data_IF_513372870917
#
_entry.id   IF_513372870917
#
_cell.length_a   1.000
_cell.length_b   1.000
_cell.length_c   1.000
_cell.angle_alpha   90.00
_cell.angle_beta   90.00
_cell.angle_gamma   90.00
#
_symmetry.space_group_name_H-M   'P 1'
#
loop_
_entity.id
_entity.type
_entity.pdbx_description
1 polymer ?
#
# COMPACT_ATOMS: atom_id res chain seq x y z
N UNK A 1 3.26 -17.08 -0.49
CA UNK A 1 3.88 -15.93 -0.19
C UNK A 1 5.58 -15.78 -1.50
N UNK A 2 5.85 -14.67 -2.21
CA UNK A 2 6.78 -14.66 -2.63
C UNK A 2 7.82 -13.06 -2.46
N UNK A 3 8.43 -13.21 -2.90
CA UNK A 3 9.47 -12.18 -1.92
C UNK A 3 10.64 -11.48 -2.88
N UNK A 4 10.21 -10.30 -3.17
CA UNK A 4 11.34 -10.21 -4.62
C UNK A 4 11.70 -8.83 -3.99
N UNK A 5 13.32 -8.56 -4.67
CA UNK A 5 13.97 -7.43 -4.11
C UNK A 5 15.12 -6.74 -5.13
N UNK A 6 14.98 -4.91 -5.43
CA UNK A 6 15.83 -4.58 -5.73
C UNK A 6 16.26 -3.59 -5.23
N UNK A 7 17.35 -3.02 -5.21
CA UNK A 7 18.15 -1.90 -4.53
C UNK A 7 17.48 -1.34 -3.70
N UNK A 8 17.03 -2.46 -2.28
CA UNK A 8 17.07 -2.34 -1.20
C UNK A 8 14.84 -2.25 -1.35
N UNK A 9 14.50 -1.96 -1.83
CA UNK A 9 13.10 -2.84 -2.52
C UNK A 9 12.95 -3.53 -2.30
N UNK A 10 11.86 -4.17 -0.55
CA UNK A 10 11.28 -5.69 -1.11
C UNK A 10 10.10 -5.46 -1.33
N UNK A 11 9.24 -6.24 -2.21
CA UNK A 11 7.84 -6.33 -2.60
C UNK A 11 7.35 -7.70 -2.02
N UNK A 12 6.26 -7.68 -1.43
CA UNK A 12 6.13 -9.20 -1.48
C UNK A 12 4.50 -9.52 -1.70
N UNK A 13 4.47 -10.73 -2.13
CA UNK A 13 3.03 -10.76 -3.10
C UNK A 13 2.41 -11.83 -2.27
N UNK A 14 1.21 -12.36 -2.50
CA UNK A 14 0.65 -13.32 -2.05
C UNK A 14 -0.55 -13.95 -3.33
N UNK A 15 -1.09 -14.91 -3.17
CA UNK A 15 -1.65 -15.28 -4.74
C UNK A 15 -2.98 -16.60 -3.77
N UNK A 16 -4.04 -16.39 -4.38
CA UNK A 16 -5.34 -16.82 -3.89
C UNK A 16 -4.84 -18.58 -4.74
N UNK A 17 -5.74 -19.25 -3.76
CA UNK A 17 -5.28 -20.55 -4.50
C UNK A 17 -6.01 -20.64 -5.89
N UNK A 18 -6.78 -19.88 -6.31
CA UNK A 18 -7.35 -19.88 -8.06
C UNK A 18 -5.92 -19.24 -8.49
N UNK A 19 -5.06 -18.68 -8.11
CA UNK A 19 -3.97 -17.71 -8.85
C UNK A 19 -4.02 -16.84 -9.14
N UNK A 20 -5.27 -15.94 -8.59
CA UNK A 20 -4.97 -14.76 -8.47
C UNK A 20 -4.36 -13.98 -7.53
N UNK A 21 -3.75 -12.70 -8.09
CA UNK A 21 -3.14 -11.78 -6.98
C UNK A 21 -4.28 -11.69 -5.79
N UNK A 22 -3.55 -11.71 -4.42
CA UNK A 22 -3.92 -11.90 -3.18
C UNK A 22 -3.74 -10.35 -3.08
N UNK A 23 -2.22 -9.80 -2.35
CA UNK A 23 -2.02 -8.53 -2.20
C UNK A 23 -0.64 -8.50 -3.23
N UNK A 24 0.06 -7.10 -2.66
CA UNK A 24 1.46 -6.57 -3.54
C UNK A 24 1.98 -5.90 -2.23
N UNK A 25 2.48 -6.02 -1.46
CA UNK A 25 3.03 -4.70 -0.43
C UNK A 25 4.10 -4.63 -0.84
N UNK A 26 5.20 -2.95 -0.48
CA UNK A 26 6.30 -2.44 -0.66
C UNK A 26 7.05 -2.47 0.53
N UNK A 27 8.37 -2.12 0.47
CA UNK A 27 8.82 -2.32 1.68
C UNK A 27 10.27 -1.51 1.84
N UNK A 28 10.92 -0.76 2.01
CA UNK A 28 12.06 -0.38 1.87
C UNK A 28 12.77 -0.08 3.56
N UNK A 29 13.67 -0.43 4.17
CA UNK A 29 14.22 -0.22 5.14
C UNK A 29 13.79 -1.01 6.25
N UNK A 30 12.82 -2.05 6.07
CA UNK A 30 11.78 -2.47 6.88
C UNK A 30 10.18 -2.13 7.28
N UNK A 31 9.89 -0.67 6.41
CA UNK A 31 8.59 -0.26 6.87
C UNK A 31 8.32 -0.07 5.51
N UNK A 32 6.58 0.25 5.56
CA UNK A 32 5.92 0.05 3.89
C UNK A 32 6.18 1.21 3.15
N UNK A 33 6.42 1.19 1.96
CA UNK A 33 7.09 2.27 1.42
C UNK A 33 6.67 1.96 -0.31
N UNK A 34 5.58 3.35 -1.10
CA UNK A 34 5.45 2.65 -2.20
C UNK A 34 3.79 1.94 -2.29
N UNK A 35 3.19 1.67 -3.41
CA UNK A 35 1.91 1.77 -3.69
C UNK A 35 1.03 0.44 -3.34
N UNK A 36 0.84 -0.09 -2.29
CA UNK A 36 0.12 -1.78 -1.94
C UNK A 36 -0.97 -1.78 -2.37
N UNK A 37 -1.49 -3.29 -2.92
CA UNK A 37 -2.56 -3.13 -3.37
C UNK A 37 -2.93 -4.68 -2.77
N UNK A 38 -4.06 -5.01 -3.05
CA UNK A 38 -5.35 -6.31 -2.25
C UNK A 38 -6.37 -6.00 -3.05
N UNK A 39 -6.46 -7.39 -3.71
CA UNK A 39 -7.41 -7.49 -4.95
C UNK A 39 -8.66 -8.53 -3.92
N UNK A 40 -9.69 -8.89 -4.52
CA UNK A 40 -10.34 -10.11 -4.07
C UNK A 40 -10.20 -11.19 -5.06
N UNK A 41 -10.83 -12.29 -4.76
CA UNK A 41 -10.57 -13.55 -5.17
C UNK A 41 -10.95 -13.79 -6.55
N UNK A 42 -12.14 -12.81 -7.05
CA UNK A 42 -12.65 -12.41 -8.41
C UNK A 42 -11.56 -11.97 -9.14
N UNK A 43 -10.28 -11.02 -8.45
CA UNK A 43 -9.47 -10.41 -9.61
C UNK A 43 -9.53 -9.11 -8.94
N UNK A 44 -10.54 -8.74 -8.53
CA UNK A 44 -10.98 -7.24 -8.61
C UNK A 44 -10.57 -6.50 -7.38
N UNK A 45 -10.00 -5.09 -7.72
CA UNK A 45 -9.48 -4.40 -7.14
C UNK A 45 -10.14 -3.93 -5.71
N UNK A 46 -9.39 -4.65 -4.20
CA UNK A 46 -10.21 -4.14 -3.01
C UNK A 46 -9.39 -3.09 -2.20
N UNK A 47 -8.32 -2.83 -2.37
CA UNK A 47 -7.87 -1.68 -1.53
C UNK A 47 -6.33 -1.38 -1.87
N UNK A 48 -6.13 -0.32 -2.03
CA UNK A 48 -5.03 0.83 -2.57
C UNK A 48 -4.65 1.79 -1.98
N UNK A 49 -3.37 1.07 -1.08
CA UNK A 49 -2.83 2.43 -0.15
C UNK A 49 -1.27 2.66 -1.12
N UNK A 50 -0.47 4.22 -0.67
CA UNK A 50 0.29 4.76 -0.66
C UNK A 50 0.70 4.47 0.74
N UNK A 51 1.87 4.53 1.05
CA UNK A 51 2.90 4.25 2.09
C UNK A 51 3.89 5.10 1.52
N UNK A 52 4.45 5.78 2.50
CA UNK A 52 5.83 6.22 3.08
C UNK A 52 6.41 6.24 4.17
N UNK A 53 7.85 5.75 4.16
CA UNK A 53 8.01 5.42 5.42
C UNK A 53 7.18 4.78 6.82
N UNK A 54 6.44 3.97 5.66
CA UNK A 54 5.25 3.31 6.87
C UNK A 54 3.93 4.25 7.37
N UNK A 55 3.78 5.56 6.75
CA UNK A 55 2.79 6.43 7.04
C UNK A 55 1.95 6.01 5.97
N UNK A 56 0.81 6.53 6.14
CA UNK A 56 -0.21 6.05 5.30
C UNK A 56 -0.62 7.38 4.20
N UNK A 57 -0.42 7.98 2.89
CA UNK A 57 -0.34 9.06 2.37
C UNK A 57 -1.76 9.01 1.41
N UNK A 58 -2.48 8.14 1.26
CA UNK A 58 -3.49 7.39 0.82
C UNK A 58 -4.23 6.18 0.70
N UNK A 59 -5.24 6.29 0.77
CA UNK A 59 -6.33 4.66 0.42
C UNK A 59 -7.33 5.01 -0.08
N UNK A 60 -7.44 3.84 -0.82
CA UNK A 60 -8.88 3.66 -1.27
C UNK A 60 -9.11 1.84 -1.66
N UNK A 61 -10.84 2.03 -1.29
CA UNK A 61 -11.11 1.01 -0.45
C UNK A 61 -12.52 0.73 -1.44
N UNK A 62 -12.28 -0.48 -2.36
CA UNK A 62 -13.67 -1.07 -2.84
C UNK A 62 -14.81 -2.07 -2.78
N UNK A 63 -15.80 -2.39 -2.88
CA UNK A 63 -16.34 -3.34 -2.69
C UNK A 63 -15.84 -4.20 -4.00
N UNK A 64 -16.57 -5.31 -4.02
CA UNK A 64 -16.18 -6.85 -4.98
C UNK A 64 -17.39 -5.86 -6.41
N UNK A 65 -18.27 -5.32 -6.32
CA UNK A 65 -18.58 -4.59 -7.77
C UNK A 65 -18.16 -3.67 -7.96
N UNK A 66 -17.01 -3.04 -7.64
CA UNK A 66 -16.16 -1.79 -8.10
C UNK A 66 -16.72 -0.51 -6.90
N UNK A 67 -17.61 -0.09 -6.63
CA UNK A 67 -18.05 0.67 -6.06
C UNK A 67 -16.98 1.06 -4.76
N UNK A 68 -16.73 2.16 -4.52
CA UNK A 68 -15.87 2.97 -3.87
C UNK A 68 -16.54 3.07 -2.30
N UNK A 69 -15.68 2.31 -1.66
CA UNK A 69 -16.67 2.27 -0.04
C UNK A 69 -15.95 3.23 0.74
N UNK A 70 -14.26 3.58 0.70
CA UNK A 70 -13.64 4.28 1.30
C UNK A 70 -12.40 5.05 0.35
N UNK A 71 -12.26 6.17 0.19
CA UNK A 71 -11.23 7.11 -0.03
C UNK A 71 -10.70 8.01 1.20
N UNK A 72 -9.55 7.83 1.50
CA UNK A 72 -8.80 8.62 2.36
C UNK A 72 -7.32 9.23 2.09
N UNK A 73 -7.43 10.28 2.05
CA UNK A 73 -5.76 11.53 1.71
C UNK A 73 -4.92 11.98 3.08
N UNK A 74 -4.12 11.48 3.15
CA UNK A 74 -3.31 12.62 4.24
C UNK A 74 -3.19 14.01 4.38
N UNK A 75 -4.05 14.94 4.68
CA UNK A 75 -4.43 16.31 4.95
C UNK A 75 -2.97 16.47 5.33
N UNK A 76 -2.39 17.81 5.02
CA UNK A 76 -1.18 18.77 5.42
C UNK A 76 -1.92 19.32 7.04
N UNK A 77 -2.84 19.31 7.13
CA UNK A 77 -3.16 19.48 8.60
C UNK A 77 -2.96 18.46 9.93
N UNK A 78 -2.51 17.31 9.19
CA UNK A 78 -2.42 15.94 10.16
C UNK A 78 -0.92 15.56 11.03
N UNK A 79 -0.63 15.75 11.76
CA UNK A 79 0.38 15.33 12.64
C UNK A 79 1.29 14.51 11.76
N UNK A 80 0.61 13.34 11.18
CA UNK A 80 1.29 12.42 10.47
C UNK A 80 1.75 13.26 8.89
N UNK A 81 1.29 14.02 8.42
CA UNK A 81 1.53 15.15 7.24
C UNK A 81 3.18 15.58 8.00
N UNK A 82 3.06 16.03 9.22
CA UNK A 82 4.19 17.19 9.10
C UNK A 82 5.31 16.13 9.62
N UNK A 83 5.28 14.90 10.26
CA UNK A 83 6.19 13.51 10.57
C UNK A 83 6.56 13.01 9.20
N UNK A 84 5.84 12.53 7.69
CA UNK A 84 6.29 12.14 7.00
C UNK A 84 7.42 13.44 6.64
N UNK A 85 6.94 15.08 6.28
CA UNK A 85 7.90 15.69 5.73
C UNK A 85 9.24 15.87 6.78
N UNK A 86 9.21 15.93 7.75
CA UNK A 86 10.48 15.71 8.90
C UNK A 86 11.26 14.23 8.49
N UNK A 87 10.29 13.04 8.02
CA UNK A 87 11.25 11.82 7.71
C UNK A 87 12.11 12.02 6.37
N UNK A 88 11.29 12.52 5.59
CA UNK A 88 11.70 12.91 4.18
C UNK A 88 13.04 14.05 3.69
N UNK A 89 13.34 14.51 5.08
CA UNK A 89 14.02 15.48 5.26
C UNK A 89 15.70 14.81 5.60
N UNK A 90 15.57 14.26 6.03
CA UNK A 90 16.53 13.15 6.94
C UNK A 90 17.51 11.75 6.03
N UNK A 91 17.05 12.10 4.96
CA UNK A 91 17.56 11.04 3.93
C UNK A 91 18.42 12.12 2.99
#
# INVERSE_FOLDING_TARGET
>A
MRIYSRNNLKSVREWYTNGQLHYEYYYESGALDGLCKEWYESGQLKIECLYKHGIIVSKKEWAEDGKLIEEYQLNEGDKNFQLLNKLSKLK
#
